data_IF_238459928641
#
_entry.id   IF_238459928641
#
_cell.length_a   1.000
_cell.length_b   1.000
_cell.length_c   1.000
_cell.angle_alpha   90.00
_cell.angle_beta   90.00
_cell.angle_gamma   90.00
#
_symmetry.space_group_name_H-M   'P 1'
#
loop_
_entity.id
_entity.type
_entity.pdbx_description
1 polymer ?
#
# COMPACT_ATOMS: atom_id res chain seq x y z
N UNK A 1 21.79 14.94 -3.12
CA UNK A 1 21.41 15.10 -1.68
C UNK A 1 20.20 14.07 -1.26
N UNK A 2 19.88 13.81 0.15
CA UNK A 2 19.49 12.17 0.25
C UNK A 2 17.93 13.15 0.61
N UNK A 3 17.13 12.90 0.18
CA UNK A 3 15.99 13.63 0.76
C UNK A 3 15.02 12.49 1.73
N UNK A 4 13.99 13.37 2.51
CA UNK A 4 12.55 12.71 3.05
C UNK A 4 12.49 11.83 1.80
N UNK A 5 11.26 10.90 2.66
CA UNK A 5 10.07 10.09 1.94
C UNK A 5 9.37 11.36 1.68
N UNK A 6 8.95 11.38 -0.24
CA UNK A 6 7.35 12.10 -0.48
C UNK A 6 6.58 11.97 -0.12
N UNK A 7 5.26 12.31 0.15
CA UNK A 7 3.90 11.97 0.29
C UNK A 7 3.44 10.66 -0.62
N UNK A 8 3.78 10.69 -1.70
CA UNK A 8 3.56 9.78 -2.96
C UNK A 8 4.16 8.32 -2.01
N UNK A 9 5.44 8.47 -1.57
CA UNK A 9 6.51 7.56 -1.38
C UNK A 9 5.66 6.81 0.39
N UNK A 10 5.20 7.93 1.15
CA UNK A 10 4.87 7.63 2.39
C UNK A 10 3.17 6.76 2.02
N UNK A 11 2.63 7.03 0.90
CA UNK A 11 1.31 6.58 0.53
C UNK A 11 1.84 5.05 0.22
N UNK A 12 2.79 5.10 -0.97
CA UNK A 12 3.02 3.45 -1.39
C UNK A 12 3.68 2.73 -0.07
N UNK A 13 4.63 3.42 0.39
CA UNK A 13 4.79 2.33 1.63
C UNK A 13 4.03 2.47 2.66
N UNK A 14 3.68 3.12 2.97
CA UNK A 14 2.24 2.86 3.95
C UNK A 14 0.80 1.77 3.66
N UNK A 15 0.57 1.58 2.24
CA UNK A 15 -0.41 1.06 2.03
C UNK A 15 -0.22 -0.40 1.77
N UNK A 16 1.32 -0.72 1.41
CA UNK A 16 2.13 -2.28 1.43
C UNK A 16 2.27 -2.56 3.00
N UNK A 17 2.74 -1.81 3.77
CA UNK A 17 2.42 -2.00 5.25
C UNK A 17 1.20 -2.51 6.11
N UNK A 18 0.34 -1.44 5.49
CA UNK A 18 -0.97 -1.62 6.33
C UNK A 18 -1.72 -2.99 5.60
N UNK A 19 -1.27 -3.30 4.24
CA UNK A 19 -2.30 -4.23 3.62
C UNK A 19 -1.17 -6.04 4.49
N UNK A 20 0.10 -5.53 4.26
CA UNK A 20 0.26 -6.69 4.83
C UNK A 20 0.42 -7.50 6.54
N UNK A 21 0.26 -6.20 7.14
CA UNK A 21 -0.19 -6.49 8.47
C UNK A 21 -1.75 -7.14 8.68
N UNK A 22 -2.76 -6.62 8.09
CA UNK A 22 -3.93 -7.16 8.13
C UNK A 22 -3.96 -8.44 7.38
N UNK A 23 -3.18 -8.60 6.51
CA UNK A 23 -2.83 -10.01 5.51
C UNK A 23 -1.47 -11.04 6.97
N UNK A 24 -1.18 -10.54 7.59
CA UNK A 24 0.00 -11.68 8.60
C UNK A 24 1.45 -11.79 7.84
N UNK A 25 1.32 -10.59 7.00
CA UNK A 25 2.95 -10.94 5.88
C UNK A 25 3.69 -9.66 6.19
N UNK A 26 3.88 -9.29 7.17
CA UNK A 26 5.03 -7.83 7.70
C UNK A 26 6.27 -8.03 7.39
N UNK A 27 7.02 -9.39 7.47
CA UNK A 27 8.07 -9.92 6.70
C UNK A 27 8.20 -10.14 5.58
N UNK A 28 7.55 -10.26 4.79
CA UNK A 28 7.69 -10.44 3.19
C UNK A 28 7.87 -8.18 2.80
N UNK A 29 6.99 -7.56 3.25
CA UNK A 29 7.19 -6.38 2.52
C UNK A 29 8.29 -6.00 3.49
N UNK A 30 9.06 -5.94 4.60
CA UNK A 30 10.37 -6.01 4.64
C UNK A 30 11.57 -5.62 3.58
N UNK A 31 11.86 -7.43 3.25
CA UNK A 31 12.96 -7.35 1.94
C UNK A 31 12.60 -7.01 1.11
N UNK A 32 11.37 -7.08 0.41
CA UNK A 32 10.74 -6.58 -0.85
C UNK A 32 11.31 -4.54 -1.07
N UNK A 33 10.99 -3.81 0.59
CA UNK A 33 11.30 -2.41 0.34
C UNK A 33 12.70 -2.47 0.60
N UNK A 34 13.15 -3.30 0.71
CA UNK A 34 15.00 -3.17 0.92
C UNK A 34 15.86 -3.81 0.11
N UNK A 35 15.11 -5.00 -0.70
CA UNK A 35 15.78 -5.10 -1.97
C UNK A 35 15.74 -4.29 -2.91
N UNK A 36 14.21 -3.26 -2.93
CA UNK A 36 13.77 -2.59 -4.09
C UNK A 36 14.12 -1.18 -3.99
N UNK A 37 14.76 -0.71 -2.87
CA UNK A 37 14.81 0.98 -2.49
C UNK A 37 16.10 1.01 -2.01
N UNK A 38 16.78 2.36 -2.78
CA UNK A 38 18.33 2.66 -2.37
C UNK A 38 17.69 3.92 -1.29
N UNK A 39 17.14 3.34 -0.03
CA UNK A 39 16.93 4.31 0.94
C UNK A 39 17.53 5.13 1.73
N UNK A 40 17.38 6.00 2.41
CA UNK A 40 18.06 6.77 3.52
C UNK A 40 17.97 6.18 4.84
N UNK A 41 18.71 6.19 5.65
CA UNK A 41 18.88 6.16 6.81
C UNK A 41 17.47 6.51 7.56
N UNK A 42 17.46 8.17 7.31
CA UNK A 42 16.02 8.19 7.42
C UNK A 42 14.84 8.05 7.55
N UNK A 43 14.78 7.69 5.85
CA UNK A 43 13.78 6.88 5.42
C UNK A 43 13.51 5.37 5.45
N UNK A 44 14.80 4.84 6.07
CA UNK A 44 14.48 3.40 6.75
C UNK A 44 13.52 3.36 7.93
N UNK A 45 14.25 4.63 8.94
CA UNK A 45 13.88 4.62 10.17
C UNK A 45 12.40 4.76 10.02
N UNK A 46 11.47 5.71 8.97
CA UNK A 46 10.39 5.90 9.03
C UNK A 46 9.34 4.90 8.84
N UNK A 47 10.14 3.94 7.80
CA UNK A 47 9.32 2.62 7.20
C UNK A 47 9.28 1.62 8.56
N UNK A 48 10.38 1.52 9.51
CA UNK A 48 10.70 0.53 10.47
C UNK A 48 9.45 1.22 11.19
N UNK A 49 9.05 2.70 11.79
CA UNK A 49 8.14 3.08 12.59
C UNK A 49 6.78 2.88 12.05
N UNK A 50 6.81 3.33 10.89
CA UNK A 50 5.39 2.19 10.07
C UNK A 50 5.08 0.62 10.14
N UNK A 51 5.81 0.20 9.90
CA UNK A 51 5.95 -1.22 10.60
C UNK A 51 5.45 -1.96 11.86
N UNK A 52 6.07 -0.94 13.15
CA UNK A 52 5.63 -0.81 14.56
C UNK A 52 4.41 -0.51 14.59
N UNK A 53 3.80 0.36 14.06
CA UNK A 53 3.05 1.29 13.99
C UNK A 53 2.48 1.08 12.57
N UNK A 54 1.27 0.08 12.09
CA UNK A 54 1.18 0.63 10.60
C UNK A 54 0.15 1.97 10.71
N UNK A 55 0.24 2.53 9.52
CA UNK A 55 -0.66 3.50 9.18
C UNK A 55 -2.27 2.67 8.79
N UNK A 56 -3.18 3.83 9.61
CA UNK A 56 -4.42 3.51 9.37
C UNK A 56 -5.12 3.57 7.94
N UNK A 57 -6.41 3.30 6.98
CA UNK A 57 -6.70 3.49 6.01
C UNK A 57 -6.87 5.20 6.02
N UNK A 58 -7.75 5.84 6.85
CA UNK A 58 -8.06 7.02 6.96
C UNK A 58 -6.93 8.20 6.40
N UNK A 59 -5.87 7.66 7.38
CA UNK A 59 -4.18 8.22 7.06
C UNK A 59 -3.86 7.90 5.79
N UNK A 60 -4.08 7.19 4.80
CA UNK A 60 -3.57 6.41 3.99
C UNK A 60 -4.06 7.51 2.63
N UNK A 61 -5.38 7.55 2.97
CA UNK A 61 -6.58 8.03 2.20
C UNK A 61 -6.34 9.71 1.89
N UNK A 62 -5.69 10.18 3.52
CA UNK A 62 -5.63 11.44 3.08
C UNK A 62 -4.09 12.17 2.49
N UNK A 63 -3.15 11.13 2.24
CA UNK A 63 -2.10 11.22 1.27
C UNK A 63 -2.66 11.03 0.24
N UNK A 64 -3.81 10.11 -0.69
CA UNK A 64 -4.12 10.31 -1.52
C UNK A 64 -4.57 11.18 -2.59
N UNK A 65 -4.31 12.09 -2.76
CA UNK A 65 -4.95 13.60 -3.68
C UNK A 65 -5.35 13.48 -5.30
N UNK A 66 -5.18 12.39 -5.98
CA UNK A 66 -5.54 12.11 -6.96
C UNK A 66 -6.60 11.00 -7.16
N UNK A 67 -7.52 10.93 -8.20
CA UNK A 67 -8.33 9.46 -8.63
C UNK A 67 -6.82 8.79 -8.97
N UNK A 68 -5.62 8.89 -9.45
CA UNK A 68 -4.76 7.86 -9.98
C UNK A 68 -4.33 7.35 -8.62
N UNK A 69 -3.96 8.36 -7.42
CA UNK A 69 -3.69 7.95 -6.25
C UNK A 69 -3.57 7.03 -5.67
N UNK A 70 -5.08 6.90 -5.85
CA UNK A 70 -6.15 6.68 -4.94
C UNK A 70 -6.38 4.75 -5.56
N UNK A 71 -6.54 5.10 -6.76
CA UNK A 71 -6.47 3.74 -7.82
C UNK A 71 -4.96 3.09 -7.67
N UNK A 72 -3.97 3.53 -7.99
CA UNK A 72 -2.90 3.15 -7.58
C UNK A 72 -2.63 2.53 -6.11
N UNK A 73 -3.11 3.31 -5.12
CA UNK A 73 -3.18 2.09 -3.92
C UNK A 73 -4.10 1.10 -3.53
N UNK A 74 -4.81 1.09 -4.46
CA UNK A 74 -5.61 -0.21 -4.48
C UNK A 74 -5.43 -1.24 -4.86
N UNK A 75 -4.79 -0.84 -6.61
CA UNK A 75 -3.51 -1.62 -7.32
C UNK A 75 -2.80 -2.74 -6.60
N UNK A 76 -1.56 -1.58 -5.32
CA UNK A 76 -0.58 -2.27 -4.41
C UNK A 76 -1.43 -3.18 -3.71
N UNK A 77 -2.35 -2.93 -3.06
CA UNK A 77 -3.37 -4.28 -2.20
C UNK A 77 -3.88 -5.47 -2.87
N UNK A 78 -4.33 -5.14 -4.11
CA UNK A 78 -4.68 -6.25 -5.44
C UNK A 78 -3.10 -7.19 -5.21
N UNK A 79 -2.05 -6.53 -5.54
CA UNK A 79 -1.06 -7.07 -5.68
C UNK A 79 -0.64 -8.13 -4.50
N UNK A 80 -0.84 -7.93 -3.46
CA UNK A 80 -0.15 -8.40 -2.12
C UNK A 80 -1.37 -8.89 -2.05
N UNK A 81 -2.80 -9.12 -2.19
CA UNK A 81 -3.30 -10.31 -2.06
C UNK A 81 -3.63 -11.87 -2.88
N UNK A 82 -3.33 -11.16 -4.36
CA UNK A 82 -2.77 -11.90 -5.61
C UNK A 82 -2.10 -13.20 -4.91
N UNK A 83 -1.15 -12.89 -4.43
CA UNK A 83 0.10 -13.39 -4.14
C UNK A 83 0.03 -14.36 -3.09
N UNK A 84 -0.97 -14.28 -2.07
CA UNK A 84 -1.91 -14.48 -0.66
C UNK A 84 -2.76 -15.37 -0.31
N UNK A 85 -3.12 -16.58 -0.36
CA UNK A 85 -4.26 -17.53 0.16
C UNK A 85 -4.38 -16.12 1.29
N UNK A 86 -5.44 -15.69 1.17
CA UNK A 86 -6.65 -15.00 2.41
C UNK A 86 -7.84 -15.47 2.27
N UNK A 87 -8.61 -15.67 3.03
CA UNK A 87 -10.43 -15.93 3.37
C UNK A 87 -10.76 -14.68 3.37
N UNK A 88 -9.80 -13.48 3.73
CA UNK A 88 -10.47 -12.63 3.99
C UNK A 88 -9.97 -11.24 2.99
N UNK A 89 -9.45 -11.81 2.06
CA UNK A 89 -9.27 -10.62 0.91
C UNK A 89 -10.47 -10.21 0.31
N UNK A 90 -11.01 -10.47 0.08
CA UNK A 90 -11.98 -9.94 -0.47
C UNK A 90 -12.96 -8.56 0.38
N UNK A 91 -12.99 -9.48 2.13
CA UNK A 91 -13.42 -8.06 2.41
C UNK A 91 -12.94 -7.11 3.14
N UNK A 92 -11.51 -7.25 2.93
CA UNK A 92 -10.73 -6.16 3.16
C UNK A 92 -10.39 -5.44 1.64
N UNK A 93 -10.81 -5.88 0.70
CA UNK A 93 -10.39 -5.13 -0.86
C UNK A 93 -11.88 -4.75 -0.56
N UNK A 94 -12.96 -4.93 -0.05
CA UNK A 94 -14.32 -4.00 -0.63
C UNK A 94 -13.93 -2.78 1.01
N UNK A 95 -13.39 -2.87 1.93
CA UNK A 95 -13.42 -2.20 2.59
C UNK A 95 -12.40 -0.84 2.36
N UNK A 96 -11.21 -1.23 1.43
CA UNK A 96 -10.40 -0.33 1.17
C UNK A 96 -10.66 0.24 0.19
N UNK A 97 -11.70 -0.40 -0.60
CA UNK A 97 -12.28 0.32 -1.98
C UNK A 97 -13.42 1.24 -2.10
N UNK A 98 -13.97 1.46 -0.57
CA UNK A 98 -15.05 1.61 -0.06
C UNK A 98 -14.43 3.39 0.65
N UNK A 99 -13.51 3.12 1.72
CA UNK A 99 -12.27 3.87 2.53
C UNK A 99 -12.17 5.07 1.27
N UNK A 100 -11.33 4.69 -0.10
CA UNK A 100 -10.90 5.50 -1.30
C UNK A 100 -12.22 6.02 -2.00
N UNK A 101 -13.37 5.58 -1.57
CA UNK A 101 -14.23 5.88 -2.08
C UNK A 101 -14.36 5.97 -4.31
N UNK A 102 -13.55 4.67 -3.90
CA UNK A 102 -13.46 4.08 -5.72
C UNK A 102 -14.67 3.89 -5.88
N UNK A 103 -15.42 4.12 -8.01
CA UNK A 103 -16.24 3.61 -8.34
C UNK A 103 -15.84 1.93 -8.76
N UNK A 104 -16.73 1.62 -9.36
CA UNK A 104 -16.60 -0.12 -10.12
C UNK A 104 -15.13 0.14 -11.19
N UNK A 105 -15.18 1.56 -12.12
CA UNK A 105 -14.55 1.54 -12.82
C UNK A 105 -13.21 2.04 -12.69
N UNK A 106 -12.96 2.55 -11.37
CA UNK A 106 -11.43 2.62 -10.76
C UNK A 106 -10.81 1.15 -9.99
N UNK A 107 -11.97 0.12 -9.84
CA UNK A 107 -11.12 -0.67 -9.13
C UNK A 107 -11.20 -1.97 -9.96
N UNK A 108 -12.35 -1.57 -11.32
CA UNK A 108 -11.55 -2.21 -12.84
C UNK A 108 -9.76 -1.89 -13.09
N UNK A 109 -9.95 -0.02 -13.41
CA UNK A 109 -8.50 0.34 -13.49
C UNK A 109 -7.46 -0.06 -12.62
N UNK A 110 -7.75 -0.54 -11.78
CA UNK A 110 -6.64 -0.77 -10.77
C UNK A 110 -6.39 -2.39 -10.87
N UNK A 111 -7.54 -3.13 -11.25
CA UNK A 111 -6.94 -4.72 -11.68
C UNK A 111 -5.98 -5.14 -12.65
N UNK A 112 -6.43 -3.88 -13.80
CA UNK A 112 -5.78 -4.29 -15.11
C UNK A 112 -3.84 -3.90 -14.45
N UNK A 113 -4.17 -2.61 -13.84
CA UNK A 113 -2.67 -2.31 -13.20
C UNK A 113 -2.00 -3.00 -12.47
N UNK A 114 -2.81 -3.85 -11.22
CA UNK A 114 -1.94 -4.92 -10.89
C UNK A 114 -1.65 -6.10 -11.51
N UNK A 115 -1.89 -6.16 -12.85
CA UNK A 115 -1.90 -7.59 -13.70
C UNK A 115 -0.75 -7.10 -14.60
N UNK A 116 -0.75 -6.01 -14.86
CA UNK A 116 0.76 -5.66 -15.77
C UNK A 116 1.59 -5.26 -15.12
N UNK A 117 2.07 -5.85 -13.96
CA UNK A 117 3.04 -5.57 -13.31
C UNK A 117 3.87 -6.95 -13.07
#
# INVERSE_FOLDING_TARGET
>A
MIHDLTDEQKMWFGTMITMASTGKKESNVLNQIEEGFSLSETARQEILKMLENPPNLDYLSSLAKTEEDKIGMFAIALQIFSTTPNDRASHILDDFSFVLNLTEDDVFKAYIMAGLS
#
